data_IF_516161243536
#
_entry.id   IF_516161243536
#
_cell.length_a   1.000
_cell.length_b   1.000
_cell.length_c   1.000
_cell.angle_alpha   90.00
_cell.angle_beta   90.00
_cell.angle_gamma   90.00
#
_symmetry.space_group_name_H-M   'P 1'
#
loop_
_entity.id
_entity.type
_entity.pdbx_description
1 polymer ?
#
# COMPACT_ATOMS: atom_id res chain seq x y z
N UNK A 1 14.66 7.77 -11.67
CA UNK A 1 13.16 7.97 -11.71
C UNK A 1 13.50 8.07 -10.07
N UNK A 2 12.70 8.75 -9.56
CA UNK A 2 13.05 8.78 -7.43
C UNK A 2 12.08 7.60 -6.83
N UNK A 3 12.65 7.22 -6.03
CA UNK A 3 12.13 6.24 -4.86
C UNK A 3 10.89 6.86 -4.39
N UNK A 4 10.06 5.89 -3.90
CA UNK A 4 9.06 6.39 -3.33
C UNK A 4 9.58 6.94 -1.83
N UNK A 5 10.06 6.33 -1.08
CA UNK A 5 10.78 6.34 0.21
C UNK A 5 11.67 8.13 0.18
N UNK A 6 11.95 8.44 -1.21
CA UNK A 6 12.83 9.77 -1.01
C UNK A 6 11.96 10.80 -1.10
N UNK A 7 10.53 10.91 -1.68
CA UNK A 7 9.41 11.71 -1.70
C UNK A 7 8.16 11.95 -0.63
N UNK A 8 8.40 10.83 0.27
CA UNK A 8 7.44 10.75 1.43
C UNK A 8 7.96 10.34 2.74
N UNK A 9 7.33 10.68 3.83
CA UNK A 9 7.41 10.88 4.59
C UNK A 9 7.63 9.33 5.51
N UNK A 10 7.02 8.37 5.23
CA UNK A 10 7.02 7.43 5.85
C UNK A 10 6.10 5.98 5.10
N UNK A 11 6.54 4.74 4.77
CA UNK A 11 5.75 3.95 4.45
C UNK A 11 5.21 3.02 5.40
N UNK A 12 4.33 2.49 5.26
CA UNK A 12 3.74 0.83 6.73
C UNK A 12 2.85 0.20 5.82
N UNK A 13 3.10 -0.72 6.37
CA UNK A 13 2.38 -2.28 5.94
C UNK A 13 1.36 -1.80 7.31
N UNK A 14 0.21 -2.73 7.88
CA UNK A 14 -0.33 -3.49 8.53
C UNK A 14 -1.58 -4.10 8.19
N UNK A 15 -1.77 -5.32 8.60
CA UNK A 15 -3.10 -5.95 8.48
C UNK A 15 -4.78 -4.93 9.01
N UNK A 16 -5.94 -5.34 7.55
CA UNK A 16 -6.99 -5.17 7.87
C UNK A 16 -7.76 -6.55 7.82
N UNK A 17 -7.50 -6.46 9.05
CA UNK A 17 -8.19 -8.01 9.37
C UNK A 17 -7.78 -9.54 8.80
N UNK A 18 -7.73 -10.47 8.84
CA UNK A 18 -7.27 -11.64 8.32
C UNK A 18 -7.00 -11.73 6.96
N UNK A 19 -7.77 -11.32 6.20
CA UNK A 19 -7.72 -11.35 4.38
C UNK A 19 -7.08 -10.67 4.08
N UNK A 20 -6.55 -9.48 4.71
CA UNK A 20 -6.04 -8.25 4.03
C UNK A 20 -4.66 -7.58 4.87
N UNK A 21 -3.90 -7.03 3.89
CA UNK A 21 -2.97 -6.24 4.15
C UNK A 21 -3.26 -5.11 3.46
N UNK A 22 -2.63 -3.85 4.05
CA UNK A 22 -2.79 -2.32 3.75
C UNK A 22 -1.47 -1.72 4.05
N UNK A 23 -1.15 -1.13 2.35
CA UNK A 23 0.14 -0.12 2.84
C UNK A 23 -0.06 0.99 2.81
N UNK A 24 -0.18 1.86 3.73
CA UNK A 24 0.14 3.27 4.07
C UNK A 24 1.03 4.24 3.75
N UNK A 25 0.85 5.07 2.56
CA UNK A 25 2.18 5.85 1.67
C UNK A 25 2.17 7.52 2.55
N UNK A 26 2.36 7.86 3.75
CA UNK A 26 1.96 9.02 4.81
C UNK A 26 3.22 10.13 3.29
N UNK A 27 2.69 11.22 2.92
CA UNK A 27 3.37 11.91 1.94
C UNK A 27 3.91 13.03 2.86
N UNK A 28 3.51 13.48 3.82
CA UNK A 28 3.96 14.69 4.44
C UNK A 28 3.45 15.73 3.97
N UNK A 29 3.68 16.28 2.86
CA UNK A 29 3.00 17.21 2.33
C UNK A 29 2.38 17.27 1.53
N UNK A 30 1.20 18.32 0.75
CA UNK A 30 0.48 18.22 -0.44
C UNK A 30 1.04 17.62 -1.53
N UNK A 31 2.42 18.50 -1.94
CA UNK A 31 3.16 18.16 -3.10
C UNK A 31 3.39 16.91 -3.72
N UNK A 32 4.12 16.43 -2.14
CA UNK A 32 4.19 14.80 -2.21
C UNK A 32 3.34 13.78 -2.28
N UNK A 33 2.16 14.40 -1.88
CA UNK A 33 0.74 13.46 -1.66
C UNK A 33 0.74 13.43 -3.32
N UNK A 34 0.42 15.10 -4.40
CA UNK A 34 -0.01 14.64 -5.54
C UNK A 34 1.41 13.66 -6.75
N UNK A 35 2.59 14.24 -6.58
CA UNK A 35 3.54 13.39 -7.12
C UNK A 35 3.50 12.21 -6.75
N UNK A 36 3.18 11.46 -5.82
CA UNK A 36 2.66 9.77 -5.56
C UNK A 36 1.60 9.35 -6.20
N UNK A 37 0.43 10.21 -5.61
CA UNK A 37 -0.88 9.61 -5.99
C UNK A 37 -0.69 9.66 -7.64
N UNK A 38 -0.45 10.77 -8.71
CA UNK A 38 -0.19 10.73 -10.01
C UNK A 38 1.19 9.83 -10.43
N UNK A 39 2.32 9.52 -9.82
CA UNK A 39 2.95 8.59 -10.46
C UNK A 39 3.14 6.78 -10.02
N UNK A 40 2.49 6.91 -9.11
CA UNK A 40 1.90 5.64 -8.97
C UNK A 40 0.62 5.09 -9.65
N UNK A 41 0.75 4.53 -10.86
CA UNK A 41 -0.22 4.11 -11.39
C UNK A 41 -0.10 2.33 -11.19
N UNK A 42 -1.73 1.94 -10.32
CA UNK A 42 -2.09 0.95 -9.97
C UNK A 42 -2.37 -0.32 -10.53
N UNK A 43 -2.32 -0.56 -11.67
CA UNK A 43 -1.71 -1.06 -12.88
C UNK A 43 -0.59 -1.56 -11.97
N UNK A 44 0.78 -0.42 -12.13
CA UNK A 44 1.93 -1.07 -12.00
C UNK A 44 2.46 -1.61 -10.44
N UNK A 45 1.79 -0.69 -9.54
CA UNK A 45 2.00 -1.44 -8.08
C UNK A 45 1.33 -2.76 -8.16
N UNK A 46 0.10 -2.99 -8.75
CA UNK A 46 -0.50 -4.53 -8.81
C UNK A 46 0.69 -5.69 -9.13
N UNK A 47 1.07 -5.46 -10.48
CA UNK A 47 2.43 -5.91 -10.84
C UNK A 47 3.78 -6.51 -10.23
N UNK A 48 4.09 -4.96 -9.30
CA UNK A 48 4.84 -5.37 -8.32
C UNK A 48 4.67 -5.99 -7.31
N UNK A 49 3.54 -5.91 -6.73
CA UNK A 49 3.33 -6.70 -5.41
C UNK A 49 2.57 -8.28 -5.88
N UNK A 50 2.56 -8.81 -7.25
CA UNK A 50 2.50 -10.14 -7.82
C UNK A 50 0.66 -10.35 -7.15
N UNK A 51 -0.30 -9.62 -7.51
CA UNK A 51 -1.37 -9.27 -7.41
C UNK A 51 -2.30 -9.25 -8.48
N UNK A 52 -3.16 -9.26 -8.74
CA UNK A 52 -4.67 -8.89 -9.78
C UNK A 52 -4.86 -7.91 -9.78
N UNK A 53 -4.76 -7.21 -10.66
CA UNK A 53 -5.27 -5.68 -10.40
C UNK A 53 -6.60 -5.14 -9.97
N UNK A 54 -7.50 -5.83 -10.25
CA UNK A 54 -8.75 -6.36 -9.94
C UNK A 54 -8.50 -6.49 -8.33
N UNK A 55 -7.95 -6.96 -7.51
CA UNK A 55 -7.89 -7.42 -6.48
C UNK A 55 -7.28 -6.14 -5.65
N UNK A 56 -6.48 -5.44 -5.78
CA UNK A 56 -5.84 -4.19 -5.04
C UNK A 56 -6.86 -2.63 -5.06
N UNK A 57 -7.21 -2.89 -3.95
CA UNK A 57 -8.04 -1.50 -3.79
C UNK A 57 -7.16 -0.46 -2.98
N UNK A 58 -7.50 0.72 -4.15
CA UNK A 58 -6.57 1.92 -3.88
C UNK A 58 -7.91 3.13 -3.42
N UNK A 59 -6.96 4.20 -2.57
CA UNK A 59 -7.71 5.01 -1.85
C UNK A 59 -6.64 6.65 -1.66
N UNK A 60 -7.17 7.22 -2.19
CA UNK A 60 -6.49 8.59 -2.12
C UNK A 60 -6.80 9.18 -1.29
N UNK A 61 -6.32 10.05 -0.40
CA UNK A 61 -6.89 10.65 1.29
C UNK A 61 -6.39 11.59 1.36
N UNK A 62 -6.84 13.10 0.22
CA UNK A 62 -6.05 13.75 -0.01
C UNK A 62 -5.61 14.98 1.98
N UNK A 63 -6.99 14.82 2.53
CA UNK A 63 -6.98 15.65 4.25
C UNK A 63 -6.05 14.89 4.62
N UNK A 64 -5.54 13.28 4.92
CA UNK A 64 -5.10 13.02 5.39
C UNK A 64 -2.99 12.76 4.93
N UNK A 65 -3.26 13.67 3.41
CA UNK A 65 -1.70 12.84 2.57
C UNK A 65 -1.45 12.04 2.47
N UNK A 66 -2.31 10.83 2.24
CA UNK A 66 -2.34 9.29 2.05
C UNK A 66 -2.64 8.72 1.05
N UNK A 67 -1.50 8.17 0.23
CA UNK A 67 -2.02 7.53 -0.52
C UNK A 67 -2.40 5.63 0.10
N UNK A 68 -3.32 5.09 0.20
CA UNK A 68 -3.33 3.55 0.79
C UNK A 68 -3.88 2.63 -0.19
N UNK A 69 -3.23 1.73 -0.28
CA UNK A 69 -3.41 0.44 -1.03
C UNK A 69 -3.84 -0.29 -0.13
N UNK A 70 -4.93 -1.12 -0.94
CA UNK A 70 -5.45 -2.73 0.15
C UNK A 70 -4.91 -3.82 -1.05
N UNK A 71 -4.55 -4.96 -0.24
CA UNK A 71 -4.10 -5.97 -1.21
C UNK A 71 -4.36 -7.04 -0.27
N UNK A 72 -5.10 -8.79 -0.65
CA UNK A 72 -5.40 -9.56 -0.42
C UNK A 72 -3.95 -10.02 0.42
N UNK A 73 -4.17 -10.80 1.23
CA UNK A 73 -3.04 -11.72 2.14
C UNK A 73 -2.61 -13.12 1.52
N UNK A 74 -1.64 -13.35 0.72
CA UNK A 74 -0.85 -14.58 0.19
C UNK A 74 -1.46 -16.13 1.15
N UNK A 75 -1.83 -15.92 2.81
CA UNK A 75 -1.90 -17.16 3.60
C UNK A 75 -3.17 -16.20 4.67
N UNK A 76 -3.64 -16.61 4.77
CA UNK A 76 -5.05 -16.07 5.98
C UNK A 76 -4.38 -16.20 7.17
N UNK A 77 -4.19 -14.72 7.79
CA UNK A 77 -3.63 -14.63 9.00
C UNK A 77 -4.11 -15.70 10.22
N UNK A 78 -3.06 -15.56 10.72
CA UNK A 78 -3.38 -16.88 12.32
C UNK A 78 -3.49 -18.35 11.47
N UNK A 79 -2.89 -18.89 9.66
CA UNK A 79 -2.98 -19.85 9.50
C UNK A 79 -1.66 -20.68 9.90
N UNK A 80 -1.85 -21.76 9.85
CA UNK A 80 -0.20 -22.88 9.83
C UNK A 80 0.83 -22.51 8.66
N UNK A 81 0.50 -22.03 7.65
CA UNK A 81 1.20 -21.41 6.84
C UNK A 81 1.42 -19.87 6.63
N UNK A 82 0.83 -19.09 7.71
CA UNK A 82 1.10 -17.46 7.48
C UNK A 82 2.50 -17.48 8.70
N UNK A 83 3.38 -16.84 7.13
CA UNK A 83 4.42 -16.32 8.08
C UNK A 83 4.82 -15.22 8.70
N UNK A 84 3.86 -14.41 8.42
CA UNK A 84 3.84 -12.63 9.00
C UNK A 84 2.53 -12.54 9.21
N UNK A 85 2.29 -12.67 10.62
CA UNK A 85 1.17 -12.44 11.58
C UNK A 85 1.19 -11.05 11.53
N UNK A 86 1.82 -9.83 11.66
CA UNK A 86 1.26 -8.91 11.96
C UNK A 86 1.94 -7.73 10.90
N UNK A 87 1.55 -8.59 9.68
CA UNK A 87 1.62 -7.80 8.49
C UNK A 87 2.90 -6.36 8.16
N UNK A 88 3.81 -6.90 8.49
CA UNK A 88 4.71 -5.92 8.57
C UNK A 88 6.57 -6.41 8.10
#
# INVERSE_FOLDING_TARGET
MPEVREIVQKVRSKNAGPFWITIDIFCGSHAAFQQVSQGLATGKVAQVLDVPSQTLKRFDIPDLGVVKLSLPRREIQGTVDDRDMHGA
#
